data_IF_013756628741
#
_entry.id   IF_013756628741
#
_cell.length_a   1.000
_cell.length_b   1.000
_cell.length_c   1.000
_cell.angle_alpha   90.00
_cell.angle_beta   90.00
_cell.angle_gamma   90.00
#
_symmetry.space_group_name_H-M   'P 1'
#
loop_
_entity.id
_entity.type
_entity.pdbx_description
1 polymer ?
#
# COMPACT_ATOMS: atom_id res chain seq x y z
N UNK A 1 11.67 -10.48 -16.55
CA UNK A 1 11.09 -10.12 -15.54
C UNK A 1 10.58 -11.22 -15.40
N UNK A 2 10.47 -11.67 -14.27
CA UNK A 2 9.48 -13.18 -13.69
C UNK A 2 8.46 -11.94 -12.75
N UNK A 3 7.45 -12.29 -12.53
CA UNK A 3 5.80 -12.07 -12.18
C UNK A 3 6.80 -11.92 -10.41
N UNK A 4 5.90 -10.96 -9.61
CA UNK A 4 6.41 -10.77 -8.12
C UNK A 4 5.46 -11.70 -7.25
N UNK A 5 4.26 -10.72 -7.80
CA UNK A 5 3.00 -11.16 -7.29
C UNK A 5 2.17 -11.87 -8.09
N UNK A 6 1.05 -12.80 -7.80
CA UNK A 6 -0.01 -13.49 -8.39
C UNK A 6 -0.94 -13.62 -7.56
N UNK A 7 -2.06 -13.78 -8.57
CA UNK A 7 -3.50 -14.19 -7.72
C UNK A 7 -4.31 -14.90 -8.86
N UNK A 8 -4.92 -15.73 -8.82
CA UNK A 8 -5.10 -17.31 -9.21
C UNK A 8 -4.13 -17.86 -10.73
N UNK A 9 -3.03 -17.70 -10.45
CA UNK A 9 -2.02 -18.03 -11.50
C UNK A 9 -1.69 -16.92 -12.19
N UNK A 10 -2.29 -15.81 -11.90
CA UNK A 10 -2.52 -14.51 -12.81
C UNK A 10 -1.28 -13.39 -12.30
N UNK A 11 -0.44 -13.35 -13.55
CA UNK A 11 0.73 -12.06 -13.00
C UNK A 11 -0.08 -10.67 -12.45
N UNK A 12 -0.12 -10.35 -11.32
CA UNK A 12 -0.93 -8.93 -10.92
C UNK A 12 0.07 -8.14 -10.27
N UNK A 13 1.74 -8.39 -10.53
CA UNK A 13 2.75 -7.12 -10.36
C UNK A 13 2.40 -5.88 -10.25
N UNK A 14 2.19 -5.28 -11.68
CA UNK A 14 1.81 -3.88 -12.07
C UNK A 14 0.39 -3.68 -11.42
N UNK A 15 -0.27 -4.30 -11.35
CA UNK A 15 -1.40 -3.95 -10.44
C UNK A 15 -0.99 -3.59 -9.11
N UNK A 16 -0.24 -4.10 -8.21
CA UNK A 16 0.17 -3.85 -7.04
C UNK A 16 1.24 -2.43 -7.31
N UNK A 17 2.31 -2.52 -8.01
CA UNK A 17 3.00 -1.22 -8.55
C UNK A 17 2.42 -0.65 -8.35
N UNK A 18 1.11 -0.05 -9.04
CA UNK A 18 -0.07 1.14 -9.23
C UNK A 18 -0.38 1.46 -8.58
N UNK A 19 -0.94 0.15 -7.29
CA UNK A 19 -1.47 0.49 -5.80
C UNK A 19 -0.62 1.29 -4.88
N UNK A 20 0.79 0.48 -5.21
CA UNK A 20 1.40 1.33 -3.61
C UNK A 20 1.50 2.54 -4.28
N UNK A 21 2.22 2.86 -5.61
CA UNK A 21 2.29 4.40 -5.36
C UNK A 21 1.01 5.37 -5.16
N UNK A 22 -0.13 4.76 -5.78
CA UNK A 22 -1.04 5.60 -5.68
C UNK A 22 -1.45 5.93 -4.17
N UNK A 23 -1.15 4.28 -3.52
CA UNK A 23 -1.81 5.50 -2.22
C UNK A 23 0.12 6.03 -1.32
N UNK A 24 1.19 5.73 -2.28
CA UNK A 24 2.19 6.66 -1.61
C UNK A 24 2.01 7.95 -1.86
N UNK A 25 1.56 8.64 -2.94
CA UNK A 25 0.86 9.85 -3.26
C UNK A 25 -0.12 10.55 -2.52
N UNK A 26 -1.39 9.30 -1.85
CA UNK A 26 -2.06 10.11 -0.83
C UNK A 26 -1.47 10.38 0.17
N UNK A 27 -0.44 9.82 0.80
CA UNK A 27 0.44 9.76 2.49
C UNK A 27 0.93 11.14 2.17
N UNK A 28 1.31 11.58 1.01
CA UNK A 28 2.85 12.72 0.41
C UNK A 28 1.81 13.99 0.88
N UNK A 29 0.92 13.67 -0.19
CA UNK A 29 -0.43 14.67 -0.63
C UNK A 29 -0.94 15.26 1.21
N UNK A 30 -1.27 14.24 1.66
CA UNK A 30 -2.35 14.53 2.96
C UNK A 30 -1.50 14.91 4.55
N UNK A 31 0.29 14.33 4.32
CA UNK A 31 1.10 14.58 5.09
C UNK A 31 1.91 15.52 5.02
N UNK A 32 1.77 16.72 3.46
CA UNK A 32 2.59 16.88 3.33
C UNK A 32 4.38 16.96 3.09
N UNK A 33 4.36 15.47 3.05
CA UNK A 33 5.85 14.84 2.77
C UNK A 33 6.72 14.70 1.76
N UNK A 34 7.79 14.33 1.35
CA UNK A 34 8.69 14.22 0.38
C UNK A 34 7.86 13.11 0.10
N UNK A 35 8.18 12.23 -1.27
CA UNK A 35 7.80 11.13 -2.06
C UNK A 35 8.48 10.51 -0.95
N UNK A 36 9.84 10.46 -0.67
CA UNK A 36 11.00 9.52 -0.01
C UNK A 36 10.71 9.32 1.22
N UNK A 37 10.03 10.15 2.44
CA UNK A 37 9.60 9.96 3.40
C UNK A 37 8.69 8.90 3.40
N UNK A 38 6.91 9.67 2.61
CA UNK A 38 5.66 9.20 2.31
C UNK A 38 6.16 7.28 2.58
N UNK A 39 6.98 7.34 0.95
CA UNK A 39 7.12 5.62 0.97
C UNK A 39 8.26 5.08 1.81
N UNK A 40 8.64 5.43 2.74
CA UNK A 40 9.65 4.77 3.64
C UNK A 40 7.91 4.92 5.02
N UNK A 41 7.44 5.62 4.96
CA UNK A 41 6.35 5.30 6.20
C UNK A 41 5.52 4.30 5.75
N UNK A 42 4.91 4.34 4.31
CA UNK A 42 4.23 3.18 3.88
C UNK A 42 4.95 2.00 3.91
N UNK A 43 6.36 1.69 3.02
CA UNK A 43 7.09 0.48 3.28
C UNK A 43 7.06 -0.21 4.43
N UNK A 44 6.81 0.59 5.81
CA UNK A 44 7.36 0.26 7.05
C UNK A 44 5.95 -0.45 7.70
N UNK A 45 4.83 0.01 7.26
CA UNK A 45 4.02 -0.27 7.61
C UNK A 45 3.10 -1.88 7.54
N UNK A 46 2.52 -2.17 8.50
CA UNK A 46 1.69 -3.32 8.52
C UNK A 46 0.96 -3.63 7.51
N UNK A 47 -0.34 -2.51 7.29
CA UNK A 47 -1.09 -2.71 5.43
C UNK A 47 0.40 -2.30 4.24
N UNK A 48 0.99 -2.19 4.18
CA UNK A 48 2.12 -2.75 3.48
C UNK A 48 2.18 -3.96 3.42
N UNK A 49 2.63 -4.64 4.64
CA UNK A 49 2.56 -5.69 4.15
C UNK A 49 1.46 -6.84 4.30
N UNK A 50 0.28 -6.66 4.59
CA UNK A 50 -0.92 -6.82 3.96
C UNK A 50 -1.22 -6.65 2.81
N UNK A 51 -1.03 -6.00 2.11
CA UNK A 51 -0.82 -5.41 0.42
C UNK A 51 0.00 -6.61 0.12
N UNK A 52 0.93 -7.03 0.33
CA UNK A 52 1.46 -7.91 -0.31
C UNK A 52 1.23 -9.16 -0.27
N UNK A 53 -0.11 -9.55 0.48
CA UNK A 53 -1.12 -11.11 0.52
C UNK A 53 -2.07 -10.93 -0.44
N UNK A 54 -1.50 -11.28 -1.66
CA UNK A 54 -2.43 -11.19 -2.95
C UNK A 54 -3.44 -12.15 -2.18
N UNK A 55 -4.00 -13.20 -1.58
CA UNK A 55 -4.92 -13.73 -1.60
C UNK A 55 -6.24 -12.83 -0.38
N UNK A 56 -5.69 -12.00 0.18
CA UNK A 56 -6.42 -11.57 1.25
C UNK A 56 -7.62 -10.44 0.16
N UNK A 57 -7.13 -9.92 -1.52
CA UNK A 57 -7.64 -8.91 -2.11
C UNK A 57 -7.29 -7.86 -2.09
N UNK A 58 -6.74 -6.87 -0.32
CA UNK A 58 -6.52 -5.59 -0.33
C UNK A 58 -6.34 -4.80 -1.77
N UNK A 59 -5.47 -5.80 -2.55
CA UNK A 59 -4.81 -5.32 -3.91
C UNK A 59 -6.04 -4.25 -5.03
N UNK A 60 -7.20 -5.35 -4.85
CA UNK A 60 -8.57 -4.77 -5.53
C UNK A 60 -9.04 -3.65 -4.70
N UNK A 61 -8.82 -3.16 -3.99
CA UNK A 61 -9.61 -2.28 -2.97
C UNK A 61 -9.07 -0.45 -4.04
N UNK A 62 -9.91 0.27 -3.46
CA UNK A 62 -8.91 1.25 -3.78
C UNK A 62 -8.00 2.04 -2.77
N UNK A 63 -6.69 2.64 -3.56
CA UNK A 63 -6.12 3.16 -2.84
C UNK A 63 -6.58 4.19 -1.66
N UNK A 64 -7.67 5.19 -1.79
CA UNK A 64 -8.04 5.59 -0.19
C UNK A 64 -8.34 4.80 0.87
N UNK A 65 -9.10 3.76 0.31
CA UNK A 65 -9.56 2.70 1.54
C UNK A 65 -7.69 2.13 1.85
N UNK A 66 -6.83 1.75 0.86
CA UNK A 66 -5.82 1.18 1.82
C UNK A 66 -4.71 2.19 2.39
N UNK A 67 -5.09 3.48 1.88
CA UNK A 67 -4.06 5.11 3.21
C UNK A 67 -5.24 4.84 4.26
N UNK A 68 -6.61 4.87 3.89
CA UNK A 68 -7.17 5.14 5.51
C UNK A 68 -6.98 4.13 6.26
N UNK A 69 -6.87 2.39 6.13
CA UNK A 69 -5.85 1.15 6.75
C UNK A 69 -4.80 1.61 7.28
N UNK A 70 -3.71 2.42 6.78
CA UNK A 70 -2.65 2.72 7.03
C UNK A 70 -2.56 3.90 7.77
N UNK A 71 -3.71 4.70 8.43
CA UNK A 71 -3.93 5.80 9.15
C UNK A 71 -4.38 5.23 10.52
N UNK A 72 -5.64 3.94 9.95
CA UNK A 72 -5.74 3.34 11.42
C UNK A 72 -5.06 2.89 11.95
N UNK A 73 -3.72 2.50 11.63
CA UNK A 73 -2.26 1.85 11.87
C UNK A 73 -1.83 2.66 12.68
N UNK A 74 -1.62 4.20 12.10
CA UNK A 74 -1.27 4.79 12.84
C UNK A 74 -1.76 5.18 14.26
N UNK A 75 -2.93 5.33 14.06
CA UNK A 75 -3.81 5.81 15.29
C UNK A 75 -3.20 5.21 16.74
N UNK A 76 -3.51 3.65 15.77
CA UNK A 76 -3.64 2.67 16.81
C UNK A 76 -1.69 2.47 17.92
N UNK A 77 -0.69 2.86 16.99
CA UNK A 77 0.89 2.92 17.64
C UNK A 77 0.67 4.05 18.35
N UNK A 78 0.27 5.26 18.49
CA UNK A 78 0.25 6.29 19.05
C UNK A 78 -1.10 6.33 20.63
N UNK A 79 -1.78 5.01 20.69
CA UNK A 79 -2.32 4.37 22.18
C UNK A 79 -1.37 3.97 22.79
#
# INVERSE_FOLDING_TARGET
MEGKYFFNNKDITMNLCIQIRDVIDIIKERDHLSFQDAAGAFYHSKTYQALQNTENTLWAESAGYIADRFYEEQEQKEL
#
